data_IF_688210101408
#
_entry.id   IF_688210101408
#
_cell.length_a   1.000
_cell.length_b   1.000
_cell.length_c   1.000
_cell.angle_alpha   90.00
_cell.angle_beta   90.00
_cell.angle_gamma   90.00
#
_symmetry.space_group_name_H-M   'P 1'
#
loop_
_entity.id
_entity.type
_entity.pdbx_description
1 polymer ?
#
# COMPACT_ATOMS: atom_id res chain seq x y z
N UNK A 1 -7.18 21.96 6.24
CA UNK A 1 -8.02 20.65 6.67
C UNK A 1 -7.05 19.79 6.46
N UNK A 2 -6.51 19.18 5.64
CA UNK A 2 -5.66 17.71 5.20
C UNK A 2 -4.25 17.71 6.12
N UNK A 3 -3.30 18.56 6.36
CA UNK A 3 -2.17 19.41 7.03
C UNK A 3 -2.56 19.38 8.58
N UNK A 4 -4.14 20.16 8.64
CA UNK A 4 -4.59 19.56 9.95
C UNK A 4 -4.74 18.74 10.77
N UNK A 5 -5.61 17.38 9.38
CA UNK A 5 -5.52 16.05 9.88
C UNK A 5 -4.11 15.25 10.12
N UNK A 6 -3.41 15.31 9.37
CA UNK A 6 -1.88 15.04 9.37
C UNK A 6 -0.91 15.07 10.58
N UNK A 7 -1.42 16.40 10.93
CA UNK A 7 -0.22 17.18 12.40
C UNK A 7 -1.43 16.32 13.50
N UNK A 8 -3.01 16.54 13.39
CA UNK A 8 -3.73 15.61 14.89
C UNK A 8 -3.49 13.97 14.65
N UNK A 9 -3.13 13.51 13.95
CA UNK A 9 -2.84 11.99 13.87
C UNK A 9 -1.43 11.72 14.43
N UNK A 10 -0.41 12.40 14.33
CA UNK A 10 0.76 12.48 14.75
C UNK A 10 0.47 13.67 16.10
N UNK A 11 0.41 14.68 16.11
CA UNK A 11 0.41 15.54 17.65
C UNK A 11 -0.76 14.48 18.94
N UNK A 12 -1.47 13.78 18.66
CA UNK A 12 -1.93 13.00 20.07
C UNK A 12 -1.83 11.68 20.52
N UNK A 13 -1.04 12.15 21.87
CA UNK A 13 -0.68 11.40 22.90
C UNK A 13 -1.69 10.23 23.52
N UNK A 14 -2.99 10.67 22.53
CA UNK A 14 -3.82 9.66 22.84
C UNK A 14 -3.95 8.10 22.15
N UNK A 15 -3.83 7.20 22.98
CA UNK A 15 -3.87 6.02 22.18
C UNK A 15 -5.08 5.66 21.22
N UNK A 16 -5.64 6.75 21.22
CA UNK A 16 -7.03 6.38 20.63
C UNK A 16 -7.14 7.09 19.19
N UNK A 17 -5.98 7.80 18.88
CA UNK A 17 -6.00 8.44 17.44
C UNK A 17 -4.44 8.51 16.31
N UNK A 18 -4.28 6.62 15.84
CA UNK A 18 -3.40 6.00 15.67
C UNK A 18 -3.51 6.05 13.97
N UNK A 19 -3.35 6.03 12.55
CA UNK A 19 -2.77 5.74 11.69
C UNK A 19 -3.29 4.91 11.54
N UNK A 20 -3.43 3.30 12.31
CA UNK A 20 -4.28 2.15 12.04
C UNK A 20 -5.87 2.37 12.56
N UNK A 21 -6.25 2.80 14.14
CA UNK A 21 -7.60 3.28 14.19
C UNK A 21 -7.83 3.70 12.91
N UNK A 22 -7.37 5.21 12.47
CA UNK A 22 -8.32 5.73 11.48
C UNK A 22 -8.60 5.48 10.21
N UNK A 23 -7.29 3.99 10.04
CA UNK A 23 -7.31 3.40 8.94
C UNK A 23 -9.15 2.39 8.85
N UNK A 24 -8.81 1.82 10.30
CA UNK A 24 -9.61 0.95 10.32
C UNK A 24 -11.46 1.75 10.24
N UNK A 25 -11.70 2.96 11.07
CA UNK A 25 -12.73 3.40 10.79
C UNK A 25 -13.07 3.86 9.03
N UNK A 26 -12.06 4.39 8.37
CA UNK A 26 -12.36 5.01 7.18
C UNK A 26 -12.86 4.23 6.04
N UNK A 27 -12.27 2.81 6.24
CA UNK A 27 -11.85 1.54 5.40
C UNK A 27 -12.92 1.43 4.87
N UNK A 28 -14.05 1.14 5.84
CA UNK A 28 -15.67 0.65 4.89
C UNK A 28 -15.93 1.93 4.22
N UNK A 29 -16.18 2.81 4.46
CA UNK A 29 -15.99 4.08 3.65
C UNK A 29 -15.37 4.46 1.93
N UNK A 30 -14.35 3.40 2.18
CA UNK A 30 -13.62 3.54 0.81
C UNK A 30 -14.29 2.24 -0.21
N UNK A 31 -14.68 1.22 0.43
CA UNK A 31 -14.77 -0.12 -0.03
C UNK A 31 -16.03 0.60 -1.10
N UNK A 32 -17.33 1.93 -0.12
CA UNK A 32 -18.25 1.69 -1.00
C UNK A 32 -18.47 2.76 -2.01
N UNK A 33 -16.95 3.27 -2.18
CA UNK A 33 -16.67 4.43 -3.48
C UNK A 33 -17.08 3.91 -4.57
N UNK A 34 -17.63 4.24 -5.45
CA UNK A 34 -17.96 3.29 -6.68
C UNK A 34 -17.51 3.44 -7.78
N UNK A 35 -16.51 4.83 -8.00
CA UNK A 35 -16.18 5.12 -9.02
C UNK A 35 -14.31 5.15 -8.81
N UNK A 36 -13.99 4.52 -9.57
CA UNK A 36 -12.69 4.55 -9.59
C UNK A 36 -11.48 5.94 -9.97
N UNK A 37 -11.97 6.85 -10.27
CA UNK A 37 -11.35 8.15 -9.78
C UNK A 37 -11.46 9.04 -8.63
N UNK A 38 -12.46 8.88 -8.13
CA UNK A 38 -12.76 9.58 -6.79
C UNK A 38 -11.66 8.78 -5.87
N UNK A 39 -11.68 7.23 -5.88
CA UNK A 39 -10.60 6.50 -4.88
C UNK A 39 -9.50 6.65 -5.37
N UNK A 40 -9.41 7.20 -6.64
CA UNK A 40 -7.80 8.17 -7.32
C UNK A 40 -7.57 8.87 -6.65
N UNK A 41 -8.31 9.94 -6.53
CA UNK A 41 -8.06 10.84 -5.77
C UNK A 41 -8.52 10.94 -4.82
N UNK A 42 -8.69 10.45 -3.77
CA UNK A 42 -8.66 9.85 -2.36
C UNK A 42 -7.10 9.32 -1.72
N UNK A 43 -7.09 8.94 -2.89
CA UNK A 43 -5.31 7.99 -2.32
C UNK A 43 -4.24 9.07 -2.95
N UNK A 44 -4.38 9.91 -3.78
CA UNK A 44 -3.43 10.66 -4.42
C UNK A 44 -3.35 11.77 -3.49
N UNK A 45 -4.66 12.64 -3.28
CA UNK A 45 -4.56 13.76 -2.45
C UNK A 45 -4.28 13.53 -0.92
N UNK A 46 -4.12 11.87 0.04
CA UNK A 46 -3.65 11.22 0.93
C UNK A 46 -2.03 12.26 1.34
N UNK A 47 -2.24 13.09 2.02
CA UNK A 47 -1.17 13.29 2.61
C UNK A 47 -0.25 12.85 3.65
N UNK A 48 -0.60 12.19 4.54
CA UNK A 48 -0.13 10.76 5.62
C UNK A 48 0.55 9.89 4.92
N UNK A 49 1.66 9.58 4.70
CA UNK A 49 2.18 8.09 4.33
C UNK A 49 2.27 7.08 4.56
N UNK A 50 2.06 7.31 6.07
CA UNK A 50 1.56 5.91 7.21
C UNK A 50 0.05 5.50 7.16
N UNK A 51 -0.99 6.51 7.08
CA UNK A 51 -2.12 6.55 6.76
C UNK A 51 -2.63 5.78 5.07
N UNK A 52 -1.80 6.40 4.13
CA UNK A 52 -1.88 5.38 2.94
C UNK A 52 -1.41 4.43 3.20
N UNK A 53 -0.90 4.11 3.54
CA UNK A 53 0.01 2.69 3.75
C UNK A 53 -1.26 1.77 4.48
N UNK A 54 -1.64 2.26 5.45
CA UNK A 54 -2.84 1.30 6.35
C UNK A 54 -3.98 1.08 5.63
N UNK A 55 -4.10 2.06 4.78
CA UNK A 55 -5.51 1.82 4.35
C UNK A 55 -5.66 0.74 3.07
N UNK A 56 -4.55 1.19 2.29
CA UNK A 56 -3.96 0.20 0.83
C UNK A 56 -3.93 -1.40 1.39
N UNK A 57 -2.76 -1.34 2.46
CA UNK A 57 -2.74 -2.86 3.13
C UNK A 57 -4.17 -3.07 3.28
N UNK A 58 -4.82 -2.90 3.85
CA UNK A 58 -6.27 -2.78 4.22
C UNK A 58 -6.95 -3.53 2.65
N UNK A 59 -7.07 -2.30 2.10
CA UNK A 59 -7.96 -2.75 0.49
C UNK A 59 -7.43 -3.98 0.11
N UNK A 60 -5.87 -4.12 -0.15
CA UNK A 60 -5.21 -5.59 -0.77
C UNK A 60 -5.84 -6.86 0.29
N UNK A 61 -6.33 -6.58 1.74
CA UNK A 61 -6.14 -7.86 2.34
C UNK A 61 -7.82 -8.06 2.00
N UNK A 62 -8.64 -7.51 2.23
CA UNK A 62 -10.26 -7.61 1.91
C UNK A 62 -10.06 -8.18 0.91
N UNK A 63 -9.11 -7.56 -0.89
CA UNK A 63 -8.93 -7.73 -1.98
C UNK A 63 -8.18 -9.30 -2.34
N UNK A 64 -7.60 -9.78 -1.44
CA UNK A 64 -6.68 -11.21 -1.49
C UNK A 64 -7.98 -12.14 -0.83
N UNK A 65 -7.91 -13.49 -1.58
CA UNK A 65 -8.54 -14.49 -1.62
C UNK A 65 -8.22 -15.49 -0.16
N UNK A 66 -6.68 -15.74 0.17
CA UNK A 66 -6.31 -16.23 0.97
C UNK A 66 -5.24 -15.06 2.16
N UNK A 67 -6.26 -14.86 3.44
CA UNK A 67 -6.03 -13.54 4.32
C UNK A 67 -4.58 -14.30 4.79
N UNK A 68 -3.40 -13.56 4.66
CA UNK A 68 -2.34 -13.16 5.04
C UNK A 68 -2.65 -12.65 6.68
N UNK A 69 -1.50 -13.00 7.96
CA UNK A 69 -0.90 -13.09 8.85
C UNK A 69 0.29 -12.09 9.16
N UNK A 70 0.84 -11.85 8.12
CA UNK A 70 2.60 -11.13 8.04
C UNK A 70 2.33 -9.46 8.44
N UNK A 71 3.04 -9.07 9.08
CA UNK A 71 2.91 -7.60 9.51
C UNK A 71 3.15 -6.86 8.33
N UNK A 72 2.97 -5.40 8.76
CA UNK A 72 3.16 -4.29 7.75
C UNK A 72 4.66 -4.35 6.55
N UNK A 73 5.33 -5.25 5.88
CA UNK A 73 6.39 -5.44 5.70
C UNK A 73 6.39 -5.70 3.54
N UNK A 74 7.82 -5.90 3.41
CA UNK A 74 7.53 -6.19 1.74
C UNK A 74 7.52 -7.31 1.60
N UNK A 75 7.64 -8.21 2.14
CA UNK A 75 7.02 -9.96 2.14
C UNK A 75 5.54 -9.96 2.07
N UNK A 76 4.71 -8.48 2.93
CA UNK A 76 3.28 -8.71 2.81
C UNK A 76 2.56 -8.11 1.45
N UNK A 77 2.96 -6.95 1.00
CA UNK A 77 3.30 -6.27 -0.27
C UNK A 77 3.79 -7.12 -1.52
N UNK A 78 4.52 -8.29 -1.60
CA UNK A 78 4.67 -9.15 -2.77
C UNK A 78 3.65 -10.23 -2.20
N UNK A 79 3.26 -10.57 -1.21
CA UNK A 79 2.14 -11.52 -1.10
C UNK A 79 0.74 -11.38 -1.38
N UNK A 80 0.57 -9.71 -1.64
CA UNK A 80 -0.46 -9.29 -2.00
C UNK A 80 -0.75 -9.21 -3.71
N UNK A 81 0.65 -8.86 -4.30
CA UNK A 81 0.92 -8.65 -5.25
C UNK A 81 0.44 -10.42 -6.37
N UNK A 82 0.80 -11.41 -5.26
CA UNK A 82 0.84 -12.80 -5.85
C UNK A 82 -0.83 -13.65 -5.80
N UNK A 83 -1.56 -12.80 -4.77
CA UNK A 83 -3.24 -13.31 -4.32
C UNK A 83 -3.96 -12.87 -4.21
N UNK A 84 -4.26 -10.98 -4.90
CA UNK A 84 -5.07 -10.05 -5.02
C UNK A 84 -5.85 -10.87 -6.10
N UNK A 85 -7.48 -10.80 -6.01
CA UNK A 85 -8.81 -11.13 -6.76
C UNK A 85 -9.38 -10.28 -7.07
N UNK A 86 -9.29 -9.20 -6.51
CA UNK A 86 -9.78 -7.73 -7.41
C UNK A 86 -11.64 -7.78 -7.05
N UNK A 87 -12.01 -7.24 -5.87
CA UNK A 87 -12.95 -7.70 -4.48
C UNK A 87 -13.77 -6.64 -4.60
N UNK A 88 -13.06 -5.52 -5.36
CA UNK A 88 -13.85 -4.06 -5.05
C UNK A 88 -15.44 -3.79 -5.51
N UNK A 89 -16.22 -3.17 -5.42
CA UNK A 89 -17.62 -2.83 -5.95
C UNK A 89 -17.28 -1.57 -7.16
N UNK A 90 -17.68 -2.21 -8.01
CA UNK A 90 -17.41 -1.18 -9.48
C UNK A 90 -19.09 -0.54 -9.88
N UNK A 91 -19.68 0.70 -10.23
CA UNK A 91 -20.67 0.76 -10.57
C UNK A 91 -21.18 0.54 -12.34
N UNK A 92 -20.06 0.65 -12.70
CA UNK A 92 -20.15 0.21 -14.22
C UNK A 92 -19.52 -1.40 -14.23
N UNK A 93 -20.15 -2.20 -15.40
CA UNK A 93 -19.79 -3.39 -16.32
C UNK A 93 -18.03 -3.49 -16.65
N UNK A 94 -16.98 -2.24 -15.46
CA UNK A 94 -15.95 -2.05 -15.65
C UNK A 94 -15.05 -3.52 -15.99
N UNK A 95 -14.43 -3.31 -17.28
CA UNK A 95 -13.83 -4.68 -17.89
C UNK A 95 -12.63 -5.12 -16.98
N UNK A 96 -12.46 -6.49 -16.72
CA UNK A 96 -11.27 -6.81 -15.70
C UNK A 96 -10.25 -6.25 -15.57
N UNK A 97 -9.28 -6.04 -16.57
CA UNK A 97 -7.80 -5.96 -17.40
C UNK A 97 -8.41 -4.36 -16.30
N UNK A 98 -9.38 -3.41 -16.65
CA UNK A 98 -9.29 -2.05 -15.91
C UNK A 98 -8.95 -1.92 -14.55
N UNK A 99 -9.88 -3.33 -13.94
CA UNK A 99 -10.12 -3.32 -12.32
C UNK A 99 -8.37 -3.66 -12.01
N UNK A 100 -7.68 -4.24 -12.81
CA UNK A 100 -6.19 -4.76 -12.69
C UNK A 100 -5.62 -4.03 -12.63
N UNK A 101 -5.48 -3.13 -13.70
CA UNK A 101 -4.95 -1.52 -13.54
C UNK A 101 -4.99 -1.12 -12.20
N UNK A 102 -6.41 -0.83 -12.07
CA UNK A 102 -6.45 0.12 -10.63
C UNK A 102 -5.68 -0.74 -9.46
N UNK A 103 -5.75 -1.76 -9.50
CA UNK A 103 -5.11 -2.61 -8.61
C UNK A 103 -3.46 -2.33 -8.63
N UNK A 104 -2.88 -2.41 -9.82
CA UNK A 104 -1.52 -2.24 -10.06
C UNK A 104 -1.00 -0.52 -9.42
N UNK A 105 -2.16 0.26 -9.79
CA UNK A 105 -1.98 1.20 -9.54
C UNK A 105 -1.93 1.25 -7.95
N UNK A 106 -3.02 0.71 -7.18
CA UNK A 106 -2.95 0.65 -5.86
C UNK A 106 -1.36 0.07 -5.21
N UNK A 107 -0.93 -0.88 -5.71
CA UNK A 107 0.28 -1.68 -6.04
C UNK A 107 1.10 -0.83 -5.32
N UNK A 108 1.43 0.17 -6.67
CA UNK A 108 2.61 0.96 -6.99
C UNK A 108 2.64 2.36 -5.66
N UNK A 109 1.11 2.52 -5.39
CA UNK A 109 1.44 3.27 -4.26
C UNK A 109 1.28 3.12 -3.10
N UNK A 110 1.06 2.15 -2.75
CA UNK A 110 1.38 1.07 -1.35
C UNK A 110 3.11 0.94 -1.40
N UNK A 111 3.67 0.57 -2.54
CA UNK A 111 5.05 0.40 -2.47
C UNK A 111 5.66 1.57 -1.99
N UNK A 112 5.44 2.61 -3.19
CA UNK A 112 5.93 4.22 -2.57
C UNK A 112 6.02 4.70 -1.23
N UNK A 113 4.50 4.44 -1.30
CA UNK A 113 4.14 4.81 0.92
C UNK A 113 4.96 4.26 1.73
N UNK A 114 5.08 2.90 1.12
CA UNK A 114 5.68 1.68 2.49
C UNK A 114 7.49 2.24 2.25
N UNK A 115 8.18 2.46 0.97
CA UNK A 115 9.38 3.06 0.56
C UNK A 115 9.83 4.39 1.33
N UNK A 116 8.87 5.30 1.72
CA UNK A 116 8.48 6.38 2.12
C UNK A 116 8.71 6.45 3.74
N UNK A 117 7.89 5.23 4.29
CA UNK A 117 7.90 4.56 5.82
C UNK A 117 9.02 4.22 6.31
N UNK A 118 9.73 3.26 5.81
CA UNK A 118 10.94 2.46 5.80
C UNK A 118 12.41 2.71 5.36
N UNK A 119 12.42 3.33 4.33
CA UNK A 119 13.78 3.36 3.85
C UNK A 119 14.08 4.83 3.44
N UNK A 120 13.56 5.61 4.15
CA UNK A 120 13.59 7.29 3.13
C UNK A 120 14.96 8.18 4.37
N UNK A 121 15.64 7.30 4.60
CA UNK A 121 17.16 7.82 5.43
C UNK A 121 17.98 8.67 4.80
N UNK A 122 18.09 9.56 5.16
CA UNK A 122 17.68 10.44 6.51
C UNK A 122 16.98 11.73 6.29
N UNK A 123 16.00 11.22 5.32
CA UNK A 123 14.81 12.08 5.29
C UNK A 123 13.83 11.35 5.82
N UNK A 124 13.89 10.25 6.78
CA UNK A 124 12.92 9.77 6.90
C UNK A 124 12.10 9.69 8.53
N UNK A 125 10.99 10.14 8.51
CA UNK A 125 10.44 10.56 9.98
C UNK A 125 10.52 9.64 10.99
N UNK A 126 11.33 8.62 11.12
CA UNK A 126 10.62 7.48 11.87
C UNK A 126 9.42 7.50 11.91
N UNK A 127 8.84 7.20 10.95
CA UNK A 127 6.90 7.06 11.02
C UNK A 127 6.33 5.97 12.04
N UNK A 128 6.99 4.70 11.40
CA UNK A 128 6.75 3.46 12.17
C UNK A 128 7.22 3.52 14.00
N UNK A 129 7.98 4.64 14.44
CA UNK A 129 8.37 5.09 15.91
C UNK A 129 7.19 5.63 16.39
N UNK A 130 7.11 5.63 17.76
CA UNK A 130 5.92 6.85 18.77
C UNK A 130 6.78 8.24 18.25
N UNK A 131 5.93 8.83 18.16
CA UNK A 131 6.47 10.25 18.48
C UNK A 131 7.29 10.94 19.41
N UNK A 132 6.82 10.14 20.46
CA UNK A 132 8.03 10.67 21.65
C UNK A 132 9.62 10.16 21.75
N UNK A 133 10.07 9.23 20.82
CA UNK A 133 11.28 8.40 20.64
C UNK A 133 11.82 8.97 19.04
N UNK A 134 10.85 9.87 18.00
CA UNK A 134 11.81 9.79 16.82
C UNK A 134 12.31 11.01 16.69
N UNK A 135 12.37 12.15 17.69
CA UNK A 135 13.37 13.04 17.46
C UNK A 135 14.51 12.56 18.23
N UNK A 136 14.60 12.06 19.45
CA UNK A 136 15.68 11.06 19.40
C UNK A 136 16.77 10.37 18.88
N UNK A 137 15.84 9.54 17.93
CA UNK A 137 16.58 8.16 16.37
C UNK A 137 16.78 9.51 15.60
N UNK A 138 15.98 10.90 15.28
CA UNK A 138 16.74 11.92 14.41
C UNK A 138 17.91 12.39 14.92
N UNK A 139 17.88 12.61 15.92
CA UNK A 139 19.57 13.27 16.51
C UNK A 139 20.33 12.21 16.96
N UNK A 140 20.00 11.14 17.24
CA UNK A 140 21.06 9.86 16.96
C UNK A 140 21.55 9.03 15.47
N UNK A 141 20.96 9.83 14.58
CA UNK A 141 21.01 8.89 13.14
C UNK A 141 20.79 7.87 12.78
N UNK A 142 19.90 7.13 13.72
CA UNK A 142 19.27 5.74 13.82
C UNK A 142 18.97 5.69 12.40
N UNK A 143 18.98 4.38 11.89
CA UNK A 143 18.42 3.69 10.58
C UNK A 143 17.11 2.93 11.42
N UNK A 144 16.16 3.91 10.11
CA UNK A 144 14.89 3.14 10.59
C UNK A 144 14.58 1.80 11.16
N UNK A 145 13.55 1.11 11.88
CA UNK A 145 13.44 -0.36 12.37
C UNK A 145 13.06 -1.00 11.04
N UNK A 146 13.33 -1.84 10.61
CA UNK A 146 12.88 -3.05 10.05
C UNK A 146 11.93 -3.70 10.71
N UNK A 147 11.17 -4.40 9.80
CA UNK A 147 10.25 -5.27 10.35
C UNK A 147 10.75 -7.12 9.82
N UNK A 148 10.60 -7.95 10.29
CA UNK A 148 10.51 -9.20 9.91
C UNK A 148 9.62 -9.51 8.52
N UNK A 149 10.09 -9.99 7.51
CA UNK A 149 10.00 -9.95 5.62
C UNK A 149 10.16 -8.94 5.60
N UNK A 150 11.27 -7.87 5.88
CA UNK A 150 11.90 -6.92 4.87
C UNK A 150 12.93 -7.17 4.49
N UNK A 151 13.81 -7.64 5.36
CA UNK A 151 14.73 -8.82 4.51
C UNK A 151 14.53 -9.47 3.58
N UNK A 152 14.30 -9.35 1.94
CA UNK A 152 14.50 -10.26 1.19
C UNK A 152 14.71 -10.28 0.23
N UNK A 153 15.65 -11.18 -0.25
CA UNK A 153 16.80 -11.24 -1.55
C UNK A 153 16.00 -10.47 -3.02
N UNK A 154 17.00 -9.49 -3.96
CA UNK A 154 16.50 -9.37 -5.07
C UNK A 154 15.81 -10.53 -5.79
N UNK A 155 16.44 -11.89 -5.60
CA UNK A 155 16.05 -12.73 -6.88
C UNK A 155 14.40 -12.99 -6.26
N UNK A 156 14.25 -13.27 -5.25
CA UNK A 156 13.11 -13.71 -4.40
C UNK A 156 12.04 -12.49 -5.08
N UNK A 157 12.37 -11.45 -5.07
CA UNK A 157 11.54 -10.00 -5.44
C UNK A 157 10.79 -10.47 -6.70
N UNK A 158 11.96 -11.03 -7.60
CA UNK A 158 11.83 -10.99 -9.23
C UNK A 158 11.19 -12.14 -9.48
N UNK A 159 11.44 -13.27 -8.82
CA UNK A 159 10.97 -14.40 -9.30
C UNK A 159 9.13 -13.89 -8.64
N UNK A 160 8.66 -13.78 -8.04
CA UNK A 160 7.66 -13.30 -7.13
C UNK A 160 6.47 -12.17 -7.80
N UNK A 161 7.40 -11.27 -8.84
CA UNK A 161 7.01 -10.61 -9.91
C UNK A 161 6.87 -11.47 -11.11
N UNK A 162 7.37 -12.07 -11.87
CA UNK A 162 7.43 -13.01 -12.91
C UNK A 162 6.29 -14.18 -12.67
N UNK A 163 5.91 -14.83 -11.36
CA UNK A 163 4.84 -15.56 -11.39
C UNK A 163 3.44 -15.07 -11.20
N UNK A 164 3.50 -13.53 -10.61
CA UNK A 164 2.66 -12.98 -10.63
C UNK A 164 1.98 -12.43 -11.86
N UNK A 165 2.81 -12.02 -12.79
CA UNK A 165 2.52 -11.32 -14.34
C UNK A 165 1.67 -12.76 -15.10
N UNK A 166 2.98 -14.19 -15.19
CA UNK A 166 2.28 -15.42 -15.47
C UNK A 166 1.10 -16.05 -14.82
N UNK A 167 0.56 -15.31 -14.00
CA UNK A 167 -1.06 -15.55 -13.30
C UNK A 167 -1.73 -14.55 -14.15
N UNK A 168 -1.43 -13.27 -14.19
CA UNK A 168 -1.97 -12.24 -14.49
C UNK A 168 -2.26 -12.54 -15.92
N UNK A 169 -1.09 -13.02 -17.10
CA UNK A 169 -1.54 -13.19 -18.21
C UNK A 169 -2.72 -14.71 -18.33
N UNK A 170 -2.31 -15.19 -17.54
CA UNK A 170 -3.61 -16.53 -17.76
C UNK A 170 -4.97 -16.17 -17.31
N UNK A 171 -5.32 -14.64 -16.50
CA UNK A 171 -6.61 -14.12 -16.08
C UNK A 171 -7.14 -13.47 -17.32
N UNK A 172 -6.31 -12.46 -17.80
CA UNK A 172 -6.33 -11.28 -18.54
C UNK A 172 -6.28 -11.66 -20.12
N UNK A 173 -5.58 -13.17 -20.12
CA UNK A 173 -5.64 -13.55 -21.64
C UNK A 173 -3.49 -12.09 -22.40
N UNK A 174 -3.45 -12.85 -23.63
CA UNK A 174 -2.60 -12.11 -24.12
C UNK A 174 -3.24 -11.67 -25.45
N UNK A 175 -2.47 -10.22 -25.64
CA UNK A 175 -1.78 -9.66 -25.18
C UNK A 175 -2.34 -8.41 -24.02
N UNK A 176 -1.17 -8.30 -23.25
CA UNK A 176 -2.14 -7.12 -22.29
C UNK A 176 -2.23 -5.85 -22.77
N UNK A 177 -3.39 -5.36 -22.07
CA UNK A 177 -2.97 -3.95 -22.58
C UNK A 177 -2.13 -2.82 -22.30
N UNK A 178 -1.65 -1.75 -23.38
CA UNK A 178 -0.34 -1.16 -22.78
C UNK A 178 0.10 -0.48 -21.27
N UNK A 179 -1.34 0.02 -20.51
CA UNK A 179 -1.18 0.53 -19.36
C UNK A 179 -0.98 -0.47 -18.23
N UNK A 180 -1.39 -1.81 -18.62
CA UNK A 180 -0.81 -2.67 -17.89
C UNK A 180 0.18 -2.77 -17.97
N UNK A 181 0.95 -3.09 -19.58
CA UNK A 181 2.65 -3.54 -19.39
C UNK A 181 3.44 -2.52 -19.10
N UNK A 182 2.94 -1.12 -19.04
CA UNK A 182 3.70 0.09 -18.45
C UNK A 182 3.78 -0.24 -16.55
N UNK A 183 2.90 -0.46 -16.55
CA UNK A 183 3.04 -0.60 -14.90
C UNK A 183 4.03 -1.79 -14.23
N UNK A 184 3.72 -2.77 -15.05
CA UNK A 184 4.57 -4.40 -14.85
C UNK A 184 5.74 -4.11 -15.14
N UNK A 185 6.31 -3.03 -15.77
CA UNK A 185 7.72 -3.07 -16.33
C UNK A 185 8.08 -1.99 -14.94
N UNK A 186 7.38 -1.45 -14.05
CA UNK A 186 7.84 -0.32 -13.30
C UNK A 186 8.09 -1.79 -12.18
N UNK A 187 7.54 -2.38 -11.84
CA UNK A 187 7.43 -3.39 -10.81
C UNK A 187 8.96 -3.99 -11.02
N UNK A 188 9.31 -4.35 -11.97
CA UNK A 188 10.67 -5.19 -12.34
C UNK A 188 12.22 -4.04 -11.85
#
# INVERSE_FOLDING_TARGET
>A
LQRMLSIAVEVDKSPNCSSCKIADVIFPFILNIPLRSQREALFNTMESQLLRCKLLELLFQHSCDVPTTLPSSLAKILYFLSHFSVLLQYQDETATWQRWDEMLQYLSLLLMSYQNVVLAFPLAEHLRSPLSSRMDLIIQKAKPKLQDGDDINHLDIQLKIEDSISRMQQVLGQPFPLQIMEKLCMLR
#
